data_IF_565865534182
#
_entry.id   IF_565865534182
#
_cell.length_a   1.000
_cell.length_b   1.000
_cell.length_c   1.000
_cell.angle_alpha   90.00
_cell.angle_beta   90.00
_cell.angle_gamma   90.00
#
_symmetry.space_group_name_H-M   'P 1'
#
loop_
_entity.id
_entity.type
_entity.pdbx_description
1 polymer ?
#
# COMPACT_ATOMS: atom_id res chain seq x y z
N UNK A 1 -19.07 4.39 -4.88
CA UNK A 1 -18.45 5.48 -6.18
C UNK A 1 -19.08 5.45 -7.51
N UNK A 2 -19.06 3.65 -7.47
CA UNK A 2 -18.98 3.21 -8.80
C UNK A 2 -20.59 3.01 -8.93
N UNK A 3 -21.62 2.49 -8.06
CA UNK A 3 -22.68 2.76 -9.04
C UNK A 3 -23.69 3.97 -8.73
N UNK A 4 -22.97 5.30 -7.99
CA UNK A 4 -23.38 6.45 -8.19
C UNK A 4 -23.30 7.29 -9.82
N UNK A 5 -22.17 6.77 -10.08
CA UNK A 5 -21.64 6.49 -11.85
C UNK A 5 -22.68 6.41 -12.79
N UNK A 6 -22.82 5.21 -12.41
CA UNK A 6 -23.93 4.39 -13.60
C UNK A 6 -25.46 5.01 -13.32
N UNK A 7 -25.81 6.02 -12.75
CA UNK A 7 -26.99 5.81 -12.72
C UNK A 7 -27.06 7.37 -13.27
N UNK A 8 -26.31 8.39 -12.88
CA UNK A 8 -26.45 9.70 -13.87
C UNK A 8 -25.20 10.14 -14.39
N UNK A 9 -25.62 10.29 -15.80
CA UNK A 9 -24.41 10.74 -16.54
C UNK A 9 -24.35 12.45 -16.65
N UNK A 10 -25.08 13.20 -16.42
CA UNK A 10 -25.49 14.78 -16.58
C UNK A 10 -25.16 15.62 -15.25
N UNK A 11 -24.13 14.37 -14.06
CA UNK A 11 -23.43 14.90 -13.38
C UNK A 11 -21.77 15.16 -13.79
N UNK A 12 -21.40 14.42 -13.93
CA UNK A 12 -20.26 13.39 -14.62
C UNK A 12 -19.59 15.45 -15.39
N UNK A 13 -20.39 16.24 -15.90
CA UNK A 13 -20.41 17.64 -16.83
C UNK A 13 -19.65 18.79 -16.22
N UNK A 14 -20.49 18.76 -14.73
CA UNK A 14 -19.91 19.92 -13.73
C UNK A 14 -18.66 19.71 -13.12
N UNK A 15 -18.69 18.30 -12.86
CA UNK A 15 -17.54 18.13 -11.74
C UNK A 15 -16.12 17.57 -12.46
N UNK A 16 -16.46 17.73 -13.84
CA UNK A 16 -14.81 17.82 -14.91
C UNK A 16 -13.99 18.96 -14.81
N UNK A 17 -14.95 20.33 -14.45
CA UNK A 17 -14.58 21.73 -14.57
C UNK A 17 -13.20 22.24 -13.38
N UNK A 18 -13.62 20.99 -12.20
CA UNK A 18 -12.73 21.40 -11.37
C UNK A 18 -11.43 20.92 -11.77
N UNK A 19 -10.31 21.74 -11.52
CA UNK A 19 -8.94 20.62 -12.14
C UNK A 19 -8.54 19.16 -11.23
N UNK A 20 -9.34 19.47 -9.98
CA UNK A 20 -8.94 18.18 -9.55
C UNK A 20 -9.56 16.54 -9.82
N UNK A 21 -10.39 16.32 -10.82
CA UNK A 21 -10.42 15.10 -10.95
C UNK A 21 -9.60 15.04 -12.51
N UNK A 22 -9.53 15.60 -13.01
CA UNK A 22 -8.77 15.51 -14.24
C UNK A 22 -7.54 14.35 -14.38
N UNK A 23 -7.20 14.36 -13.24
CA UNK A 23 -6.06 13.55 -12.77
C UNK A 23 -6.30 12.02 -12.49
N UNK A 24 -7.54 11.71 -12.05
CA UNK A 24 -8.07 10.77 -11.94
C UNK A 24 -9.10 9.86 -12.67
N UNK A 25 -9.72 10.43 -13.82
CA UNK A 25 -10.26 9.98 -15.11
C UNK A 25 -9.16 9.21 -15.74
N UNK A 26 -9.06 8.13 -15.71
CA UNK A 26 -8.32 7.44 -17.31
C UNK A 26 -9.56 7.03 -17.94
N UNK A 27 -9.55 7.64 -19.04
CA UNK A 27 -10.80 6.80 -19.80
C UNK A 27 -10.86 5.62 -20.66
N UNK A 28 -10.37 4.53 -19.86
CA UNK A 28 -10.10 2.98 -19.98
C UNK A 28 -11.14 1.97 -19.27
N UNK A 29 -11.75 2.78 -18.07
CA UNK A 29 -12.50 2.14 -17.35
C UNK A 29 -13.95 1.03 -17.51
N UNK A 30 -13.98 0.90 -18.66
CA UNK A 30 -15.44 -0.52 -19.14
C UNK A 30 -15.19 -1.66 -18.44
N UNK A 31 -13.78 -2.19 -18.50
CA UNK A 31 -13.77 -3.88 -18.39
C UNK A 31 -12.47 -4.21 -17.32
N UNK A 32 -12.35 -3.20 -16.40
CA UNK A 32 -11.44 -3.41 -15.54
C UNK A 32 -12.13 -2.66 -14.19
N UNK A 33 -12.43 -3.25 -12.66
CA UNK A 33 -12.27 -3.17 -11.63
C UNK A 33 -11.33 -2.28 -11.16
N UNK A 34 -11.89 -0.76 -10.41
CA UNK A 34 -11.46 0.06 -10.52
C UNK A 34 -10.46 0.42 -8.87
N UNK A 35 -8.94 0.32 -9.13
CA UNK A 35 -7.86 0.71 -8.00
C UNK A 35 -8.47 0.91 -6.73
N UNK A 36 -9.99 1.54 -6.41
CA UNK A 36 -10.72 2.35 -5.40
C UNK A 36 -11.05 1.45 -4.81
N UNK A 37 -11.41 0.54 -5.73
CA UNK A 37 -12.49 -1.00 -5.18
C UNK A 37 -11.53 -1.88 -4.93
N UNK A 38 -10.04 -1.72 -5.49
CA UNK A 38 -9.07 -2.86 -4.64
C UNK A 38 -8.96 -2.31 -3.13
N UNK A 39 -8.49 -1.19 -3.64
CA UNK A 39 -8.38 -0.47 -2.14
C UNK A 39 -9.23 -0.70 -0.68
N UNK A 40 -10.49 -0.54 -1.37
CA UNK A 40 -11.62 -0.76 -0.18
C UNK A 40 -11.81 -2.30 0.22
N UNK A 41 -11.05 -2.84 -1.22
CA UNK A 41 -11.27 -4.62 -0.66
C UNK A 41 -10.31 -4.73 0.25
N UNK A 42 -8.95 -4.37 0.00
CA UNK A 42 -7.96 -4.36 1.35
C UNK A 42 -8.12 -3.13 2.45
N UNK A 43 -9.05 -2.27 2.66
CA UNK A 43 -9.14 -1.40 3.80
C UNK A 43 -10.16 -2.61 4.65
N UNK A 44 -11.10 -3.45 3.97
CA UNK A 44 -12.49 -4.45 4.15
C UNK A 44 -11.60 -5.62 5.19
N UNK A 45 -10.29 -5.99 4.38
CA UNK A 45 -9.23 -7.41 4.56
C UNK A 45 -8.80 -6.91 6.30
N UNK A 46 -8.20 -6.06 5.86
CA UNK A 46 -7.47 -5.31 6.96
C UNK A 46 -8.13 -5.09 8.56
N UNK A 47 -9.15 -4.91 7.80
CA UNK A 47 -10.17 -4.81 9.39
C UNK A 47 -10.72 -5.83 9.92
N UNK A 48 -10.87 -7.19 9.28
CA UNK A 48 -11.11 -8.46 9.51
C UNK A 48 -9.48 -8.86 10.61
N UNK A 49 -8.73 -8.19 10.29
CA UNK A 49 -7.24 -8.33 11.30
C UNK A 49 -7.49 -7.89 12.54
N UNK A 50 -8.70 -6.50 12.91
CA UNK A 50 -9.42 -6.24 14.33
C UNK A 50 -8.08 -5.49 14.90
N UNK A 51 -6.62 -5.07 14.21
CA UNK A 51 -5.92 -4.58 14.84
C UNK A 51 -4.95 -3.58 14.19
N UNK A 52 -4.87 -2.32 14.89
CA UNK A 52 -5.06 -0.80 14.77
C UNK A 52 -3.79 -0.63 13.99
N UNK A 53 -2.82 -1.63 14.90
CA UNK A 53 -1.25 -1.50 14.04
C UNK A 53 -0.40 -2.46 13.15
N UNK A 54 -1.59 -3.53 12.87
CA UNK A 54 -1.49 -4.20 11.67
C UNK A 54 -2.02 -3.29 10.36
N UNK A 55 -3.07 -2.54 10.41
CA UNK A 55 -3.82 -2.18 9.56
C UNK A 55 -2.71 -0.55 9.58
N UNK A 56 -2.23 0.66 10.40
CA UNK A 56 -1.57 1.32 10.15
C UNK A 56 0.04 1.04 9.60
N UNK A 57 0.41 -0.07 10.16
CA UNK A 57 1.84 -0.32 9.28
C UNK A 57 1.41 -0.73 7.52
N UNK A 58 0.63 -1.91 7.51
CA UNK A 58 0.51 -1.60 6.35
C UNK A 58 -0.19 -0.44 5.01
N UNK A 59 -1.05 0.09 5.48
CA UNK A 59 -1.18 1.58 4.96
C UNK A 59 -0.54 2.12 4.61
N UNK A 60 0.43 2.58 5.81
CA UNK A 60 1.65 3.32 5.55
C UNK A 60 2.91 3.09 3.95
N UNK A 61 2.70 1.79 4.39
CA UNK A 61 3.51 1.20 3.78
C UNK A 61 3.31 1.47 2.28
N UNK A 62 2.10 1.07 2.23
CA UNK A 62 0.91 1.38 0.86
C UNK A 62 1.24 2.72 0.57
N UNK A 63 1.28 3.62 0.86
CA UNK A 63 0.85 5.03 1.08
C UNK A 63 1.75 5.94 0.72
N UNK A 64 3.38 5.38 0.81
CA UNK A 64 4.53 5.92 1.24
C UNK A 64 5.52 5.18 -0.01
N UNK A 65 5.37 3.47 0.11
CA UNK A 65 6.45 2.83 -0.33
C UNK A 65 6.22 2.64 -1.57
N UNK A 66 4.94 2.31 -2.53
CA UNK A 66 4.58 2.05 -3.70
C UNK A 66 5.09 3.44 -4.36
N UNK A 67 4.44 4.69 -4.05
CA UNK A 67 4.75 6.41 -5.08
C UNK A 67 6.25 6.53 -5.32
N UNK A 68 7.06 6.04 -3.84
CA UNK A 68 8.38 6.16 -4.22
C UNK A 68 9.15 5.49 -4.72
N UNK A 69 8.85 4.17 -4.94
CA UNK A 69 9.71 3.00 -5.61
C UNK A 69 9.38 3.17 -7.17
N UNK A 70 7.92 3.61 -7.58
CA UNK A 70 7.38 4.28 -9.02
C UNK A 70 7.90 5.02 -9.34
N UNK A 71 7.91 6.42 -8.24
CA UNK A 71 9.18 7.60 -8.68
C UNK A 71 10.54 7.30 -9.13
N UNK A 72 10.91 6.60 -7.70
CA UNK A 72 12.97 6.01 -8.22
C UNK A 72 12.90 5.32 -9.42
N UNK A 73 11.94 4.58 -9.70
CA UNK A 73 12.16 2.85 -10.61
C UNK A 73 12.19 3.65 -12.39
N UNK A 74 10.83 4.70 -11.95
CA UNK A 74 11.02 5.55 -13.67
C UNK A 74 11.95 6.83 -13.75
N UNK A 75 12.40 7.04 -13.02
CA UNK A 75 13.36 7.83 -13.43
C UNK A 75 14.73 7.69 -13.22
N UNK A 76 15.17 6.82 -12.31
CA UNK A 76 16.67 6.01 -11.82
C UNK A 76 16.51 4.63 -12.11
N UNK A 77 15.66 3.82 -12.38
CA UNK A 77 15.70 2.43 -12.57
C UNK A 77 16.38 1.95 -13.67
N UNK A 78 17.38 1.31 -13.80
CA UNK A 78 18.47 0.85 -14.53
C UNK A 78 18.26 -0.96 -14.79
N UNK A 79 17.88 -1.17 -13.62
CA UNK A 79 18.05 -2.74 -13.73
C UNK A 79 16.22 -3.29 -13.46
N UNK A 80 16.27 -3.52 -14.97
CA UNK A 80 14.83 -4.46 -14.88
C UNK A 80 14.69 -5.80 -14.27
N UNK A 81 13.71 -5.91 -13.53
CA UNK A 81 13.01 -6.68 -12.82
C UNK A 81 11.88 -7.57 -13.31
N UNK A 82 10.97 -8.42 -12.90
CA UNK A 82 9.79 -8.34 -13.34
C UNK A 82 8.74 -7.41 -13.74
N UNK A 83 7.56 -7.61 -14.41
CA UNK A 83 6.61 -6.29 -14.72
C UNK A 83 6.97 -5.09 -14.71
N UNK A 84 8.21 -4.90 -15.89
CA UNK A 84 8.85 -3.72 -15.74
C UNK A 84 9.11 -2.73 -14.09
N UNK A 85 8.96 -3.37 -13.60
CA UNK A 85 9.49 -2.82 -12.04
C UNK A 85 11.24 -3.26 -12.15
N UNK A 86 12.33 -2.15 -11.24
CA UNK A 86 13.41 -2.17 -11.11
C UNK A 86 13.78 -2.40 -9.89
N UNK A 87 14.94 -3.27 -9.82
CA UNK A 87 15.51 -3.04 -8.95
C UNK A 87 15.78 -2.08 -7.84
N UNK A 88 16.02 -0.87 -8.80
CA UNK A 88 16.37 0.20 -7.73
C UNK A 88 14.76 0.97 -7.18
N UNK A 89 13.60 0.29 -8.00
CA UNK A 89 12.11 0.91 -7.50
C UNK A 89 11.90 -0.38 -6.17
N UNK A 90 12.57 -1.41 -6.30
CA UNK A 90 12.06 -2.20 -5.32
C UNK A 90 13.10 -1.98 -4.49
N UNK A 91 14.20 -1.65 -3.70
CA UNK A 91 15.08 -1.04 -3.14
C UNK A 91 14.31 0.10 -2.58
N UNK A 92 14.30 1.14 -2.93
CA UNK A 92 13.34 2.31 -2.70
C UNK A 92 11.72 1.69 -2.04
N UNK A 93 11.43 0.57 -2.48
CA UNK A 93 9.92 0.17 -1.96
C UNK A 93 9.96 -0.46 -0.69
N UNK A 94 11.53 -1.06 -0.11
CA UNK A 94 11.71 -1.98 1.08
C UNK A 94 12.89 -0.70 2.34
N UNK A 95 13.06 0.32 1.40
CA UNK A 95 13.50 1.49 2.42
C UNK A 95 13.16 2.15 3.23
N UNK A 96 11.58 3.26 2.14
CA UNK A 96 10.95 3.47 2.53
C UNK A 96 9.66 2.99 2.95
N UNK A 97 9.38 2.17 2.76
CA UNK A 97 8.62 1.12 3.60
C UNK A 97 8.46 1.12 4.94
N UNK A 98 10.01 0.64 5.00
CA UNK A 98 10.49 0.38 6.13
C UNK A 98 10.31 1.42 7.35
N UNK A 99 10.70 2.58 6.50
CA UNK A 99 10.93 4.08 7.92
C UNK A 99 9.33 4.69 7.45
N UNK A 100 8.29 4.56 6.80
CA UNK A 100 6.76 4.69 6.97
C UNK A 100 6.45 3.86 7.85
N UNK A 101 6.60 2.55 8.35
CA UNK A 101 6.01 1.29 8.83
C UNK A 101 6.61 2.04 10.45
N UNK A 102 8.16 2.46 10.60
CA UNK A 102 8.96 3.07 11.35
C UNK A 102 7.95 4.07 12.44
N UNK A 103 7.96 5.04 11.31
CA UNK A 103 6.97 6.31 11.53
C UNK A 103 5.81 6.10 12.20
N UNK A 104 5.05 5.27 11.09
CA UNK A 104 3.44 4.83 11.83
C UNK A 104 3.26 4.48 12.67
N UNK A 105 4.23 3.13 13.57
CA UNK A 105 4.32 2.64 14.84
C UNK A 105 5.05 3.62 15.79
N UNK A 106 6.02 4.91 15.85
CA UNK A 106 5.85 5.44 16.86
C UNK A 106 4.77 6.76 16.99
N UNK A 107 4.40 7.15 15.86
CA UNK A 107 3.06 8.36 15.82
C UNK A 107 2.22 7.93 16.87
N UNK A 108 1.61 6.61 16.14
CA UNK A 108 -0.10 5.96 16.83
C UNK A 108 -0.02 5.23 17.44
N UNK A 109 1.18 4.80 17.59
CA UNK A 109 1.82 3.38 18.35
C UNK A 109 2.72 3.64 19.38
N UNK A 110 2.52 4.37 20.32
CA UNK A 110 4.11 4.57 21.15
C UNK A 110 5.05 4.01 22.33
N UNK A 111 3.62 3.36 22.63
CA UNK A 111 4.01 1.48 23.72
C UNK A 111 4.91 0.78 22.66
N UNK A 112 4.98 0.59 21.67
CA UNK A 112 5.60 0.31 21.10
C UNK A 112 7.11 0.75 20.99
N UNK A 113 7.97 1.30 21.36
CA UNK A 113 9.43 1.81 21.50
C UNK A 113 10.34 1.46 21.51
N UNK A 114 10.53 -0.23 21.50
CA UNK A 114 11.45 -1.40 21.28
C UNK A 114 12.40 -0.82 19.88
N UNK A 115 13.51 -0.35 19.67
CA UNK A 115 13.65 0.10 18.28
C UNK A 115 14.29 -1.39 17.70
N UNK A 116 14.87 -2.02 18.21
CA UNK A 116 14.53 -3.69 17.40
C UNK A 116 13.67 -4.22 16.78
N UNK A 117 12.54 -4.66 17.59
CA UNK A 117 11.39 -4.85 17.65
C UNK A 117 10.52 -4.20 16.13
N UNK A 118 10.76 -2.76 16.41
CA UNK A 118 10.24 -1.76 15.73
C UNK A 118 10.64 -1.75 14.43
N UNK A 119 12.20 -2.38 13.99
CA UNK A 119 12.64 -2.03 12.79
C UNK A 119 12.35 -3.65 12.36
N UNK A 120 12.55 -4.81 13.09
CA UNK A 120 12.08 -6.01 12.86
C UNK A 120 10.80 -6.46 11.98
N UNK A 121 9.92 -5.49 12.87
CA UNK A 121 8.28 -5.54 12.41
C UNK A 121 8.35 -4.56 11.03
N UNK A 122 8.53 -3.58 11.02
CA UNK A 122 8.66 -2.50 9.85
C UNK A 122 9.69 -3.05 8.36
N UNK A 123 10.94 -3.84 9.13
CA UNK A 123 11.23 -4.29 7.27
C UNK A 123 11.11 -5.54 6.98
N UNK A 124 10.33 -6.67 7.79
CA UNK A 124 9.01 -7.62 7.59
C UNK A 124 7.97 -6.98 6.60
N UNK A 125 7.49 -5.87 7.18
CA UNK A 125 5.83 -5.38 6.39
C UNK A 125 6.43 -5.00 5.12
N UNK A 126 7.92 -4.50 4.78
CA UNK A 126 8.09 -3.49 4.06
C UNK A 126 8.65 -4.71 2.64
N UNK A 127 9.79 -5.78 3.51
CA UNK A 127 9.79 -7.03 2.00
C UNK A 127 8.48 -7.55 1.73
N UNK A 128 8.08 -8.27 2.31
CA UNK A 128 6.58 -8.28 1.75
C UNK A 128 5.53 -7.59 1.21
N UNK A 129 5.64 -6.50 1.49
CA UNK A 129 4.68 -5.71 0.39
C UNK A 129 5.43 -5.12 -0.46
N UNK A 130 6.76 -5.03 -0.33
CA UNK A 130 7.66 -5.26 -2.14
C UNK A 130 7.73 -6.61 -3.22
N UNK A 131 7.52 -7.67 -2.34
CA UNK A 131 7.32 -9.16 -3.23
C UNK A 131 6.06 -8.79 -3.99
N UNK A 132 5.26 -8.73 -2.72
CA UNK A 132 3.83 -8.17 -3.50
C UNK A 132 3.74 -7.38 -5.02
N UNK A 133 4.44 -6.52 -4.62
CA UNK A 133 4.10 -5.51 -5.85
C UNK A 133 5.20 -5.65 -6.68
N UNK A 134 6.23 -6.56 -7.01
CA UNK A 134 7.23 -7.22 -7.78
C UNK A 134 6.02 -8.36 -8.76
N UNK A 135 5.38 -9.21 -8.42
CA UNK A 135 4.34 -10.20 -8.70
C UNK A 135 2.88 -9.22 -9.03
N UNK A 136 2.78 -8.58 -8.43
CA UNK A 136 1.59 -8.02 -8.86
C UNK A 136 1.03 -7.95 -10.37
N UNK A 137 0.29 -8.75 -10.63
CA UNK A 137 0.30 -8.97 -12.25
C UNK A 137 -1.41 -8.84 -12.64
N UNK A 138 -2.46 -9.64 -11.78
CA UNK A 138 -3.86 -9.89 -12.41
C UNK A 138 -4.16 -9.31 -10.94
N UNK A 139 -3.71 -8.83 -9.89
CA UNK A 139 -4.35 -7.86 -8.67
C UNK A 139 -3.83 -7.09 -9.04
N UNK A 140 -4.36 -5.92 -8.16
CA UNK A 140 -4.38 -4.62 -8.35
C UNK A 140 -3.13 -4.28 -6.48
N UNK A 141 -2.15 -3.67 -6.76
CA UNK A 141 -1.12 -3.01 -5.82
C UNK A 141 -1.84 -2.62 -5.00
N UNK A 142 -2.93 -2.11 -5.07
CA UNK A 142 -3.88 -1.09 -3.76
C UNK A 142 -4.27 -2.43 -3.31
N UNK A 143 -4.62 -3.51 -3.61
CA UNK A 143 -4.88 -4.71 -2.67
C UNK A 143 -3.62 -5.77 -2.07
N UNK A 144 -2.66 -6.08 -3.06
CA UNK A 144 -1.92 -7.19 -2.55
C UNK A 144 -0.69 -6.70 -1.91
N UNK A 145 -0.32 -5.51 -2.20
CA UNK A 145 0.73 -4.43 -1.41
C UNK A 145 0.31 -4.52 0.77
N UNK A 146 -0.95 -3.97 0.73
CA UNK A 146 -1.12 -3.32 2.18
C UNK A 146 -1.59 -5.36 2.55
N UNK A 147 -2.19 -6.48 2.11
CA UNK A 147 -2.46 -7.24 2.14
C UNK A 147 -1.25 -8.07 2.84
N UNK A 148 -0.34 -8.05 1.36
CA UNK A 148 1.47 -8.64 2.17
C UNK A 148 1.86 -8.09 3.25
N UNK A 149 1.87 -6.59 3.26
CA UNK A 149 2.86 -6.25 4.22
C UNK A 149 2.05 -6.34 5.27
N UNK A 150 0.58 -6.70 5.90
CA UNK A 150 -0.11 -6.93 7.05
C UNK A 150 0.59 -8.51 7.20
N UNK A 151 0.42 -9.46 6.50
CA UNK A 151 1.61 -10.58 6.73
C UNK A 151 2.76 -10.56 7.08
N UNK A 152 3.68 -9.65 6.55
CA UNK A 152 4.57 -9.48 6.91
C UNK A 152 4.35 -9.18 8.58
N UNK A 153 4.01 -7.95 8.97
CA UNK A 153 3.81 -7.55 9.89
C UNK A 153 3.42 -8.66 10.92
N UNK A 154 2.27 -9.32 11.13
CA UNK A 154 1.77 -10.39 12.07
C UNK A 154 3.16 -11.29 12.16
N UNK A 155 3.53 -11.84 11.09
CA UNK A 155 4.60 -12.83 10.79
C UNK A 155 5.82 -12.67 12.31
N UNK A 156 6.39 -11.19 11.71
CA UNK A 156 7.65 -10.27 12.59
C UNK A 156 7.03 -10.09 13.76
N UNK A 157 5.97 -10.20 14.23
CA UNK A 157 5.01 -9.71 15.48
C UNK A 157 4.78 -10.83 16.41
N UNK A 158 5.19 -12.07 15.50
CA UNK A 158 4.78 -13.20 16.15
C UNK A 158 6.27 -13.52 16.74
N UNK A 159 7.58 -13.53 16.16
CA UNK A 159 8.93 -13.56 16.21
C UNK A 159 9.20 -12.47 17.32
N UNK A 160 9.12 -11.95 17.89
CA UNK A 160 9.30 -10.57 18.15
C UNK A 160 8.64 -10.90 19.86
N UNK A 161 7.02 -11.28 20.20
CA UNK A 161 6.62 -11.15 20.54
C UNK A 161 6.09 -9.57 20.97
N UNK A 162 5.77 -9.25 19.67
CA UNK A 162 5.23 -7.77 19.79
C UNK A 162 3.28 -8.23 19.96
N UNK A 163 2.68 -7.63 21.04
CA UNK A 163 1.81 -7.68 21.35
C UNK A 163 1.16 -6.91 20.31
N UNK A 164 -0.05 -7.81 19.39
CA UNK A 164 -1.14 -7.11 18.07
C UNK A 164 -2.31 -6.18 18.17
N UNK A 165 -2.97 -7.15 19.47
CA UNK A 165 -3.71 -6.75 19.83
C UNK A 165 -3.67 -6.16 21.75
N UNK A 166 -4.27 -4.88 21.45
CA UNK A 166 -4.05 -4.34 22.98
C UNK A 166 -5.71 -3.45 22.68
#
# INVERSE_FOLDING_TARGET
MEATRRIWPAWNRTLFKFVFFRVIAHPREVHHVNSATWYVTSLFVLSLLQSHLVGAVALAVLAFADPAAAAIGRRWGRTTLIHGRTLEGSLTFVVVGTAAALLGMHLLHPEVSMWPTTLAVGASAAVFGGIAELFSKRLDDNLTVPVSAAAGTVAASFLTGLSMWG
#
